data_IF_050642366224
#
_entry.id   IF_050642366224
#
_cell.length_a   1.000
_cell.length_b   1.000
_cell.length_c   1.000
_cell.angle_alpha   90.00
_cell.angle_beta   90.00
_cell.angle_gamma   90.00
#
_symmetry.space_group_name_H-M   'P 1'
#
loop_
_entity.id
_entity.type
_entity.pdbx_description
1 polymer ?
#
# COMPACT_ATOMS: atom_id res chain seq x y z
N UNK A 1 3.35 10.32 8.09
CA UNK A 1 1.93 10.50 7.86
C UNK A 1 1.64 9.08 7.24
N UNK A 2 0.22 9.16 6.85
CA UNK A 2 -0.08 7.28 6.65
C UNK A 2 -1.13 7.64 5.31
N UNK A 3 -1.49 7.10 4.45
CA UNK A 3 -2.22 7.04 3.54
C UNK A 3 -2.92 5.97 2.96
N UNK A 4 -3.97 5.90 3.53
CA UNK A 4 -4.83 4.66 3.32
C UNK A 4 -5.26 4.40 1.47
N UNK A 5 -5.33 3.33 0.94
CA UNK A 5 -5.65 2.72 -0.01
C UNK A 5 -6.87 1.86 -0.17
N UNK A 6 -8.10 2.30 -0.97
CA UNK A 6 -9.19 1.99 -1.16
C UNK A 6 -9.72 1.26 -2.29
N UNK A 7 -10.13 0.43 -2.36
CA UNK A 7 -10.43 0.25 -4.05
C UNK A 7 -11.83 1.05 -4.41
N UNK A 8 -12.32 0.78 -5.33
CA UNK A 8 -13.59 1.06 -6.50
C UNK A 8 -14.96 1.24 -5.39
N UNK A 9 -14.95 0.45 -4.69
CA UNK A 9 -15.92 0.08 -3.50
C UNK A 9 -15.99 1.16 -2.66
N UNK A 10 -15.07 1.58 -2.10
CA UNK A 10 -14.78 2.66 -1.06
C UNK A 10 -14.02 1.27 0.27
N UNK A 11 -13.99 0.38 0.05
CA UNK A 11 -13.16 -0.61 1.06
C UNK A 11 -11.63 -0.21 1.11
N UNK A 12 -11.04 0.08 2.59
CA UNK A 12 -9.49 -0.02 2.19
C UNK A 12 -9.54 -1.64 2.28
N UNK A 13 -8.71 -1.50 1.57
CA UNK A 13 -7.47 -2.82 0.73
C UNK A 13 -6.05 -2.82 1.49
N UNK A 14 -5.45 -1.55 1.59
CA UNK A 14 -4.33 -1.07 2.20
C UNK A 14 -3.86 0.17 3.12
N UNK A 15 -2.59 -0.05 3.00
CA UNK A 15 -2.10 1.42 3.62
C UNK A 15 -0.60 1.76 3.43
N UNK A 16 -0.29 3.09 2.84
CA UNK A 16 0.80 3.27 2.37
C UNK A 16 1.47 4.02 3.70
N UNK A 17 2.76 4.42 3.44
CA UNK A 17 3.44 5.19 4.70
C UNK A 17 4.87 5.22 4.14
N UNK A 18 5.19 6.82 4.52
CA UNK A 18 7.04 6.94 4.30
C UNK A 18 7.99 6.07 5.26
N UNK A 19 8.90 5.37 4.66
CA UNK A 19 9.77 4.48 5.77
C UNK A 19 10.57 5.60 6.64
N UNK A 20 10.69 6.46 6.09
CA UNK A 20 11.45 7.71 6.65
C UNK A 20 11.03 8.65 6.51
N UNK A 21 10.07 9.39 7.82
CA UNK A 21 9.50 10.67 8.53
C UNK A 21 10.08 11.82 7.89
N UNK A 22 11.84 12.07 7.88
CA UNK A 22 12.65 13.08 7.32
C UNK A 22 12.35 12.86 6.17
N UNK A 23 12.57 11.48 5.04
CA UNK A 23 12.93 11.58 3.66
C UNK A 23 11.60 10.98 3.15
N UNK A 24 10.23 11.32 3.12
CA UNK A 24 9.27 10.51 2.72
C UNK A 24 8.98 10.25 1.18
N UNK A 25 9.82 10.75 0.40
CA UNK A 25 10.25 10.52 -0.72
C UNK A 25 10.93 9.63 -1.32
N UNK A 26 11.91 9.00 -0.07
CA UNK A 26 12.67 8.30 -0.70
C UNK A 26 12.52 6.63 -0.39
N UNK A 27 11.55 6.33 0.41
CA UNK A 27 11.03 4.73 0.44
C UNK A 27 9.45 5.27 1.07
N UNK A 28 8.73 4.59 0.58
CA UNK A 28 7.33 4.07 0.75
C UNK A 28 6.73 2.20 1.44
N UNK A 29 6.58 1.95 2.42
CA UNK A 29 6.56 1.17 2.70
C UNK A 29 4.41 1.13 2.63
N UNK A 30 4.16 -0.07 1.78
CA UNK A 30 2.73 -0.63 1.70
C UNK A 30 2.65 -1.62 2.67
N UNK A 31 0.96 -1.31 3.60
CA UNK A 31 0.85 -2.46 4.13
C UNK A 31 -0.50 -3.14 3.79
N UNK A 32 -0.72 -4.87 3.36
CA UNK A 32 -1.84 -4.77 2.90
C UNK A 32 -2.52 -5.12 3.86
N UNK A 33 -3.95 -5.94 3.33
CA UNK A 33 -4.78 -6.47 5.21
C UNK A 33 -4.66 -7.67 5.46
N UNK A 34 -3.63 -8.38 4.90
CA UNK A 34 -3.08 -10.10 5.56
C UNK A 34 -1.73 -10.09 6.15
N UNK A 35 -1.21 -9.02 6.54
CA UNK A 35 0.02 -8.51 7.74
C UNK A 35 1.26 -8.74 6.92
N UNK A 36 0.51 -8.42 5.22
CA UNK A 36 2.07 -8.22 4.41
C UNK A 36 2.41 -6.65 4.42
N UNK A 37 3.56 -6.64 4.39
CA UNK A 37 3.95 -5.53 3.94
C UNK A 37 5.65 -5.71 3.21
N UNK A 38 5.84 -4.55 2.16
CA UNK A 38 6.52 -4.17 1.50
C UNK A 38 7.04 -2.93 1.26
N UNK A 39 8.76 -2.38 0.95
CA UNK A 39 8.74 -1.20 0.64
C UNK A 39 9.35 -0.91 -0.65
N UNK A 40 9.15 0.48 -1.05
CA UNK A 40 8.97 0.88 -2.88
C UNK A 40 10.17 2.00 -2.37
N UNK A 41 10.70 2.00 -3.80
CA UNK A 41 10.71 3.60 -3.92
C UNK A 41 10.06 4.72 -4.39
N UNK A 42 8.72 3.99 -4.81
CA UNK A 42 7.92 5.12 -5.15
C UNK A 42 6.29 4.98 -4.51
N UNK A 43 5.32 5.48 -4.36
CA UNK A 43 4.46 5.85 -3.66
C UNK A 43 3.36 4.86 -4.96
N UNK A 44 3.52 5.30 -6.01
CA UNK A 44 2.44 4.71 -7.03
C UNK A 44 2.46 2.78 -6.98
N UNK A 45 3.97 2.47 -7.21
CA UNK A 45 4.43 0.83 -6.60
C UNK A 45 3.61 0.52 -5.60
N UNK A 46 3.72 1.08 -4.73
CA UNK A 46 3.21 0.31 -3.30
C UNK A 46 1.93 0.74 -3.21
N UNK A 47 1.11 1.15 -4.20
CA UNK A 47 -0.33 1.41 -4.81
C UNK A 47 -0.38 0.34 -5.28
N UNK A 48 0.28 0.20 -6.82
CA UNK A 48 -0.22 -1.16 -7.78
C UNK A 48 0.16 -2.11 -7.10
N UNK A 49 0.83 -2.60 -5.43
CA UNK A 49 1.36 -3.92 -5.44
C UNK A 49 0.06 -4.28 -4.37
N UNK A 50 -0.48 -3.14 -3.87
CA UNK A 50 -1.76 -3.51 -2.75
C UNK A 50 -3.23 -3.60 -3.71
N UNK A 51 -3.21 -3.11 -4.32
CA UNK A 51 -4.39 -3.07 -5.55
C UNK A 51 -4.40 -4.74 -6.16
N UNK A 52 -3.35 -4.64 -6.70
CA UNK A 52 -2.93 -6.11 -7.13
C UNK A 52 -3.27 -7.55 -5.86
N UNK A 53 -2.84 -7.38 -4.35
CA UNK A 53 -3.15 -8.12 -3.66
C UNK A 53 -4.15 -8.11 -2.72
N UNK A 54 -5.30 -6.95 -3.41
CA UNK A 54 -6.79 -7.17 -2.74
C UNK A 54 -7.69 -7.93 -4.00
N UNK A 55 -6.91 -7.59 -5.30
CA UNK A 55 -7.42 -8.51 -6.57
C UNK A 55 -7.19 -10.16 -6.35
N UNK A 56 -5.92 -10.74 -5.58
CA UNK A 56 -5.51 -12.07 -5.67
C UNK A 56 -6.55 -12.16 -5.12
N UNK A 57 -6.41 -11.70 -3.39
CA UNK A 57 -7.49 -12.37 -2.39
C UNK A 57 -9.36 -12.57 -2.59
N UNK A 58 -9.57 -11.04 -2.96
CA UNK A 58 -10.74 -10.95 -3.49
C UNK A 58 -11.33 -11.79 -4.54
N UNK A 59 -10.84 -13.20 -4.98
CA UNK A 59 -10.36 -13.99 -5.95
C UNK A 59 -10.98 -15.26 -5.59
N UNK A 60 -10.25 -14.91 -4.30
CA UNK A 60 -10.54 -16.78 -3.26
C UNK A 60 -11.63 -16.89 -3.15
#
# INVERSE_FOLDING_TARGET
>A
MIYPVHDSHGNRIGTIMPEDSENPEERWIAYALHNQRMAFGSWQAARDWIERKAADDGAR
#
